data_IF_065272822117
#
_entry.id   IF_065272822117
#
_cell.length_a   1.000
_cell.length_b   1.000
_cell.length_c   1.000
_cell.angle_alpha   90.00
_cell.angle_beta   90.00
_cell.angle_gamma   90.00
#
_symmetry.space_group_name_H-M   'P 1'
#
loop_
_entity.id
_entity.type
_entity.pdbx_description
1 polymer ?
#
# COMPACT_ATOMS: atom_id res chain seq x y z
N UNK A 1 -12.67 -7.16 0.86
CA UNK A 1 -11.89 -7.77 1.91
C UNK A 1 -13.18 -6.87 3.25
N UNK A 2 -14.43 -6.61 2.74
CA UNK A 2 -15.88 -6.10 3.83
C UNK A 2 -16.90 -6.95 4.16
N UNK A 3 -16.61 -8.28 3.71
CA UNK A 3 -17.42 -9.29 4.47
C UNK A 3 -17.57 -10.34 5.36
N UNK A 4 -16.15 -9.96 5.79
CA UNK A 4 -15.63 -10.43 7.39
C UNK A 4 -14.53 -10.48 8.04
N UNK A 5 -14.11 -10.19 9.31
CA UNK A 5 -12.85 -9.87 10.01
C UNK A 5 -11.89 -11.41 9.79
N UNK A 6 -12.55 -11.73 9.79
CA UNK A 6 -11.58 -13.12 9.53
C UNK A 6 -10.49 -13.52 8.58
N UNK A 7 -10.38 -13.18 7.27
CA UNK A 7 -9.96 -13.19 6.23
C UNK A 7 -8.86 -11.85 6.38
N UNK A 8 -9.13 -10.97 6.84
CA UNK A 8 -8.22 -9.54 6.94
C UNK A 8 -6.97 -9.92 8.35
N UNK A 9 -7.68 -10.59 9.37
CA UNK A 9 -7.27 -11.07 10.17
C UNK A 9 -5.74 -12.50 9.77
N UNK A 10 -6.51 -13.13 9.68
CA UNK A 10 -5.21 -14.21 8.70
C UNK A 10 -4.21 -13.57 7.89
N UNK A 11 -4.56 -12.42 7.30
CA UNK A 11 -3.39 -12.05 6.29
C UNK A 11 -2.37 -11.25 7.54
N UNK A 12 -2.90 -10.80 8.33
CA UNK A 12 -2.15 -9.77 9.36
C UNK A 12 -1.15 -10.51 10.54
N UNK A 13 -2.31 -11.42 10.59
CA UNK A 13 -1.18 -13.11 11.51
C UNK A 13 -0.10 -13.48 10.67
N UNK A 14 -0.35 -13.88 9.74
CA UNK A 14 0.37 -14.69 8.45
C UNK A 14 1.83 -13.61 8.03
N UNK A 15 1.13 -12.37 7.39
CA UNK A 15 2.53 -10.96 7.53
C UNK A 15 3.08 -11.14 8.54
N UNK A 16 2.42 -11.06 9.77
CA UNK A 16 3.63 -10.53 11.07
C UNK A 16 4.53 -11.96 11.37
N UNK A 17 4.29 -13.54 11.16
CA UNK A 17 4.61 -14.32 11.04
C UNK A 17 6.23 -14.34 10.29
N UNK A 18 5.53 -14.22 8.86
CA UNK A 18 6.17 -14.22 8.25
C UNK A 18 7.21 -12.74 8.11
N UNK A 19 7.46 -12.03 8.56
CA UNK A 19 7.94 -10.88 8.85
C UNK A 19 9.39 -10.99 10.07
N UNK A 20 8.50 -11.66 10.91
CA UNK A 20 9.31 -11.48 12.24
C UNK A 20 9.97 -12.66 12.35
N UNK A 21 9.84 -14.24 11.62
CA UNK A 21 10.68 -15.37 12.09
C UNK A 21 11.12 -15.90 10.71
N UNK A 22 9.87 -15.43 10.11
CA UNK A 22 10.50 -16.69 8.71
C UNK A 22 11.69 -15.26 7.86
N UNK A 23 11.94 -14.54 7.89
CA UNK A 23 12.43 -13.28 7.29
C UNK A 23 13.96 -12.79 8.35
N UNK A 24 14.03 -12.88 9.51
CA UNK A 24 15.29 -13.05 9.94
C UNK A 24 16.37 -14.14 9.96
N UNK A 25 15.15 -15.38 10.05
CA UNK A 25 15.98 -17.19 9.80
C UNK A 25 16.51 -16.89 8.23
N UNK A 26 15.81 -16.42 7.66
CA UNK A 26 16.48 -16.31 5.74
C UNK A 26 17.62 -15.40 5.62
N UNK A 27 17.63 -14.35 6.55
CA UNK A 27 18.57 -13.27 6.68
C UNK A 27 19.94 -13.31 7.38
N UNK A 28 19.94 -14.62 8.57
CA UNK A 28 21.17 -14.95 9.62
C UNK A 28 21.79 -15.44 8.70
N UNK A 29 21.94 -16.11 7.25
CA UNK A 29 23.08 -17.01 6.64
C UNK A 29 23.14 -15.88 5.27
N UNK A 30 23.01 -14.55 4.83
CA UNK A 30 22.85 -13.72 3.69
C UNK A 30 23.00 -12.63 3.78
N UNK A 31 23.93 -11.95 2.89
CA UNK A 31 24.26 -10.34 3.32
C UNK A 31 22.63 -9.35 3.06
N UNK A 32 22.46 -8.32 3.51
CA UNK A 32 21.24 -7.68 3.32
C UNK A 32 20.96 -7.53 1.89
N UNK A 33 20.13 -7.71 1.11
CA UNK A 33 19.88 -7.34 -0.21
C UNK A 33 19.55 -5.94 -0.47
N UNK A 34 20.13 -5.21 -1.46
CA UNK A 34 20.21 -3.92 -2.18
C UNK A 34 19.11 -3.97 -2.78
N UNK A 35 17.94 -3.39 -1.69
CA UNK A 35 16.24 -3.29 -2.45
C UNK A 35 16.69 -1.45 -2.94
N UNK A 36 17.90 -0.87 -2.65
CA UNK A 36 17.58 0.58 -3.08
C UNK A 36 16.59 0.74 -4.32
N UNK A 37 16.66 0.41 -5.39
CA UNK A 37 16.31 0.44 -7.01
C UNK A 37 14.89 -0.03 -6.61
N UNK A 38 14.62 -1.06 -5.93
CA UNK A 38 12.74 -1.74 -5.96
C UNK A 38 12.40 -0.35 -5.13
N UNK A 39 12.61 -0.12 -4.12
CA UNK A 39 12.32 1.30 -3.37
C UNK A 39 12.27 2.79 -3.92
N UNK A 40 13.21 2.56 -4.66
CA UNK A 40 13.28 4.18 -5.38
C UNK A 40 11.54 4.00 -6.63
N UNK A 41 11.82 2.72 -7.07
CA UNK A 41 11.28 2.75 -8.07
C UNK A 41 9.27 2.53 -7.66
N UNK A 42 9.28 1.80 -6.32
CA UNK A 42 7.76 1.62 -5.42
C UNK A 42 7.39 3.00 -4.92
N UNK A 43 8.65 3.82 -4.35
CA UNK A 43 7.81 5.17 -3.96
C UNK A 43 7.00 6.18 -5.56
N UNK A 44 8.37 6.03 -6.46
CA UNK A 44 8.03 6.58 -7.21
C UNK A 44 6.65 6.07 -7.89
N UNK A 45 6.33 5.08 -8.21
CA UNK A 45 4.63 4.91 -8.29
C UNK A 45 3.60 4.97 -7.37
N UNK A 46 4.08 4.63 -6.28
CA UNK A 46 3.27 5.14 -4.99
C UNK A 46 3.15 6.94 -5.01
N UNK A 47 3.78 7.69 -5.42
CA UNK A 47 3.65 8.76 -5.78
C UNK A 47 2.94 9.34 -7.36
N UNK A 48 2.81 8.88 -8.15
CA UNK A 48 2.08 8.54 -9.40
C UNK A 48 0.58 8.38 -8.92
N UNK A 49 0.36 7.10 -8.24
CA UNK A 49 -1.34 6.60 -7.86
C UNK A 49 -1.73 7.63 -6.99
N UNK A 50 -0.77 7.94 -5.74
CA UNK A 50 -1.50 9.61 -4.79
C UNK A 50 -2.09 10.40 -5.83
N UNK A 51 -1.10 10.94 -6.76
CA UNK A 51 -1.36 11.84 -7.63
C UNK A 51 -2.37 11.63 -8.44
N UNK A 52 -2.21 10.56 -9.73
CA UNK A 52 -3.88 10.18 -9.63
C UNK A 52 -4.95 10.38 -9.19
N UNK A 53 -4.96 9.60 -8.02
CA UNK A 53 -6.21 9.53 -6.69
C UNK A 53 -6.82 11.03 -6.49
N UNK A 54 -5.69 11.69 -6.22
CA UNK A 54 -5.47 13.38 -6.06
C UNK A 54 -6.56 14.36 -7.06
N UNK A 55 -6.46 13.69 -8.37
CA UNK A 55 -6.76 14.41 -9.58
C UNK A 55 -8.53 13.94 -9.85
N UNK A 56 -8.74 12.58 -9.67
CA UNK A 56 -10.03 12.27 -9.87
C UNK A 56 -10.77 12.89 -8.70
N UNK A 57 -10.47 12.62 -7.34
CA UNK A 57 -10.73 12.78 -6.07
C UNK A 57 -10.90 14.83 -6.19
N UNK A 58 -10.17 15.37 -6.85
CA UNK A 58 -10.20 17.01 -7.11
C UNK A 58 -11.49 17.07 -8.42
N UNK A 59 -11.35 16.17 -9.63
CA UNK A 59 -12.27 16.72 -10.57
C UNK A 59 -14.10 16.06 -9.80
N UNK A 60 -14.15 15.25 -9.11
CA UNK A 60 -15.26 15.09 -8.64
C UNK A 60 -15.41 15.87 -7.70
N UNK A 61 -14.92 16.63 -6.91
CA UNK A 61 -15.80 17.83 -5.89
C UNK A 61 -15.66 18.88 -6.47
N UNK A 62 -15.30 19.16 -7.88
CA UNK A 62 -15.33 20.56 -9.03
C UNK A 62 -16.91 19.86 -9.47
N UNK A 63 -17.22 18.91 -9.96
CA UNK A 63 -18.29 18.87 -10.67
C UNK A 63 -19.58 18.50 -9.50
N UNK A 64 -19.50 18.60 -8.05
CA UNK A 64 -20.04 18.11 -7.55
C UNK A 64 -20.52 19.42 -6.87
N UNK A 65 -19.56 20.40 -6.71
CA UNK A 65 -19.87 22.08 -6.54
C UNK A 65 -21.31 22.85 -7.06
N UNK A 66 -21.47 22.43 -7.96
CA UNK A 66 -22.66 23.46 -9.09
C UNK A 66 -23.87 22.76 -8.46
N UNK A 67 -24.14 21.20 -8.66
CA UNK A 67 -25.25 20.64 -8.10
C UNK A 67 -25.74 21.59 -6.46
N UNK A 68 -24.88 21.24 -5.46
CA UNK A 68 -24.76 21.84 -3.81
C UNK A 68 -25.42 23.18 -4.02
N UNK A 69 -25.00 24.19 -5.00
CA UNK A 69 -25.64 25.60 -4.96
C UNK A 69 -26.93 25.66 -5.68
N UNK A 70 -27.25 25.04 -6.42
CA UNK A 70 -28.89 25.20 -7.25
C UNK A 70 -30.01 24.49 -6.24
#
# INVERSE_FOLDING_TARGET
MMSSPFPTLAICLSYAYFSKVLGPKLMENRKPFDLRGVLITYNFLQTLFSTWIFYEVRFSYISIIPDLLS
#
